data_IF_565064091136
#
_entry.id   IF_565064091136
#
_cell.length_a   1.000
_cell.length_b   1.000
_cell.length_c   1.000
_cell.angle_alpha   90.00
_cell.angle_beta   90.00
_cell.angle_gamma   90.00
#
_symmetry.space_group_name_H-M   'P 1'
#
loop_
_entity.id
_entity.type
_entity.pdbx_description
1 polymer ?
#
# COMPACT_ATOMS: atom_id res chain seq x y z
N UNK A 1 24.33 4.16 4.56
CA UNK A 1 23.93 4.72 3.42
C UNK A 1 24.77 3.49 2.17
N UNK A 2 25.49 2.90 2.53
CA UNK A 2 25.78 1.89 1.34
C UNK A 2 25.41 1.34 0.29
N UNK A 3 24.09 0.81 0.99
CA UNK A 3 23.16 0.51 -0.47
C UNK A 3 23.01 1.16 -1.44
N UNK A 4 22.27 2.54 -0.88
CA UNK A 4 22.37 3.58 -1.84
C UNK A 4 23.96 4.12 -2.86
N UNK A 5 25.29 4.20 -1.98
CA UNK A 5 26.15 4.66 -2.45
C UNK A 5 26.75 3.52 -3.48
N UNK A 6 26.32 2.08 -3.71
CA UNK A 6 26.93 1.15 -3.71
C UNK A 6 26.06 0.86 -5.50
N UNK A 7 25.06 1.73 -5.17
CA UNK A 7 23.70 1.36 -6.44
C UNK A 7 24.00 2.67 -7.34
N UNK A 8 25.11 3.04 -8.13
CA UNK A 8 24.93 4.69 -8.53
C UNK A 8 24.39 4.61 -10.11
N UNK A 9 24.23 3.59 -10.43
CA UNK A 9 23.06 3.40 -11.81
C UNK A 9 22.00 3.19 -11.78
N UNK A 10 21.22 2.92 -10.30
CA UNK A 10 19.90 3.13 -10.35
C UNK A 10 19.04 4.61 -10.22
N UNK A 11 18.05 4.74 -10.99
CA UNK A 11 17.64 5.96 -11.51
C UNK A 11 16.46 6.09 -10.86
N UNK A 12 15.56 5.26 -10.04
CA UNK A 12 14.43 5.42 -9.20
C UNK A 12 14.74 4.42 -8.10
N UNK A 13 14.20 4.95 -6.74
CA UNK A 13 14.13 3.51 -5.81
C UNK A 13 13.09 3.28 -5.46
N UNK A 14 12.64 2.09 -5.34
CA UNK A 14 11.27 1.58 -5.00
C UNK A 14 11.37 1.20 -2.99
N UNK A 15 10.03 1.22 -2.76
CA UNK A 15 9.79 0.93 -1.51
C UNK A 15 8.78 0.46 -1.39
N UNK A 16 8.09 -0.86 -0.41
CA UNK A 16 6.66 -1.17 -0.27
C UNK A 16 6.81 -0.87 1.45
N UNK A 17 5.52 -0.39 1.41
CA UNK A 17 5.62 0.60 2.84
C UNK A 17 3.76 0.54 3.20
N UNK A 18 3.75 -0.67 4.49
CA UNK A 18 2.90 -1.18 5.30
C UNK A 18 2.95 -0.51 7.00
N UNK A 19 2.50 0.92 7.22
CA UNK A 19 2.84 1.34 8.58
C UNK A 19 1.51 2.09 9.19
N UNK A 20 0.17 1.30 8.74
CA UNK A 20 -1.20 1.81 9.17
C UNK A 20 -1.84 3.64 8.15
N UNK A 21 -2.62 4.07 8.46
CA UNK A 21 -2.84 4.75 7.40
C UNK A 21 -1.48 6.17 7.07
N UNK A 22 -0.71 5.77 7.15
CA UNK A 22 0.15 6.91 6.59
C UNK A 22 1.74 6.61 6.78
N UNK A 23 2.92 6.85 5.68
CA UNK A 23 3.72 6.82 5.26
C UNK A 23 4.88 7.19 6.80
N UNK A 24 4.51 7.69 7.72
CA UNK A 24 5.15 8.51 8.76
C UNK A 24 6.22 9.29 8.14
N UNK A 25 7.84 9.33 8.55
CA UNK A 25 9.05 9.57 8.11
C UNK A 25 9.77 9.07 7.11
N UNK A 26 9.05 8.37 6.23
CA UNK A 26 9.81 7.55 5.29
C UNK A 26 10.38 8.80 4.23
N UNK A 27 9.14 9.84 3.50
CA UNK A 27 10.49 10.69 2.70
C UNK A 27 10.40 11.66 3.62
N UNK A 28 10.95 12.30 4.42
CA UNK A 28 11.89 12.62 5.09
C UNK A 28 13.35 12.03 5.03
N UNK A 29 12.99 11.11 5.56
CA UNK A 29 13.77 10.06 5.63
C UNK A 29 15.02 9.71 4.27
N UNK A 30 14.06 9.44 3.50
CA UNK A 30 14.59 9.28 2.11
C UNK A 30 15.30 10.54 1.78
N UNK A 31 14.38 11.48 1.73
CA UNK A 31 15.64 12.79 1.27
C UNK A 31 16.92 13.26 1.72
N UNK A 32 16.81 12.53 3.35
CA UNK A 32 18.07 13.15 3.51
C UNK A 32 19.11 12.04 3.12
N UNK A 33 18.88 10.84 2.44
CA UNK A 33 19.79 9.62 1.90
C UNK A 33 20.23 9.92 0.16
N UNK A 34 19.27 10.27 -0.48
CA UNK A 34 19.35 10.36 -2.09
C UNK A 34 18.49 11.45 -2.70
N UNK A 35 19.20 11.62 -3.55
CA UNK A 35 18.68 13.13 -4.33
C UNK A 35 18.04 12.73 -5.59
N UNK A 36 17.70 11.01 -5.35
CA UNK A 36 17.20 10.19 -6.96
C UNK A 36 15.80 10.13 -6.75
N UNK A 37 14.96 10.36 -6.98
CA UNK A 37 13.34 9.89 -6.77
C UNK A 37 12.87 8.74 -6.16
N UNK A 38 12.09 8.62 -5.51
CA UNK A 38 11.31 7.41 -5.01
C UNK A 38 9.85 7.34 -5.61
N UNK A 39 9.47 5.70 -5.58
CA UNK A 39 8.22 5.27 -5.74
C UNK A 39 7.40 4.56 -4.55
N UNK A 40 6.31 4.68 -4.28
CA UNK A 40 5.74 3.59 -3.58
C UNK A 40 5.88 2.02 -4.49
N UNK A 41 6.46 1.32 -4.09
CA UNK A 41 6.22 0.10 -5.07
C UNK A 41 5.03 -1.05 -4.80
N UNK A 42 4.75 -0.97 -3.35
CA UNK A 42 3.38 -1.42 -2.58
C UNK A 42 3.05 -0.29 -1.56
N UNK A 43 1.84 0.53 -1.57
CA UNK A 43 0.70 0.46 -0.70
C UNK A 43 -0.42 0.11 -0.64
N UNK A 44 -1.07 0.20 0.65
CA UNK A 44 -2.36 0.57 0.73
C UNK A 44 -2.92 -0.43 2.05
N UNK A 45 -4.55 -1.16 2.43
CA UNK A 45 -4.79 -1.93 3.08
C UNK A 45 -5.92 -3.01 2.23
N UNK A 46 -5.77 -4.11 3.40
CA UNK A 46 -6.79 -5.10 2.86
C UNK A 46 -7.88 -4.95 3.27
N UNK A 47 -8.91 -5.14 2.85
CA UNK A 47 -10.83 -5.14 3.26
C UNK A 47 -10.88 -6.02 4.30
N UNK A 48 -10.28 -6.63 4.95
CA UNK A 48 -10.73 -7.48 6.26
C UNK A 48 -10.36 -6.94 7.82
N UNK A 49 -10.99 -6.24 8.69
CA UNK A 49 -10.42 -6.23 9.95
C UNK A 49 -10.49 -7.33 10.75
N UNK A 50 -9.39 -8.11 10.97
CA UNK A 50 -9.32 -8.78 12.26
C UNK A 50 -9.82 -8.56 13.68
N UNK A 51 -9.68 -7.47 14.02
CA UNK A 51 -10.13 -6.85 15.34
C UNK A 51 -11.77 -7.36 15.39
N UNK A 52 -12.49 -7.22 14.42
CA UNK A 52 -13.86 -7.61 13.98
C UNK A 52 -14.14 -8.86 13.62
N UNK A 53 -13.38 -8.98 13.12
CA UNK A 53 -13.41 -10.63 12.64
C UNK A 53 -14.46 -10.52 11.27
N UNK A 54 -14.63 -9.49 10.25
CA UNK A 54 -15.24 -9.00 9.04
C UNK A 54 -14.46 -8.21 8.09
N UNK A 55 -15.21 -8.20 7.07
CA UNK A 55 -14.65 -7.39 5.71
C UNK A 55 -14.87 -5.89 6.71
N UNK A 56 -14.33 -5.40 6.20
CA UNK A 56 -14.70 -3.64 6.24
C UNK A 56 -13.90 -2.61 4.88
N UNK A 57 -14.86 -2.77 4.07
CA UNK A 57 -14.55 -2.04 3.11
C UNK A 57 -14.08 -0.68 3.14
N UNK A 58 -14.76 0.47 4.31
CA UNK A 58 -14.39 1.36 4.81
C UNK A 58 -13.11 1.68 5.24
N UNK A 59 -12.86 1.43 6.12
CA UNK A 59 -11.61 0.92 6.21
C UNK A 59 -10.63 1.15 5.55
N UNK A 60 -11.12 0.01 4.46
CA UNK A 60 -10.17 0.03 3.24
C UNK A 60 -9.69 1.14 2.59
N UNK A 61 -11.00 1.67 2.19
CA UNK A 61 -11.19 2.85 1.45
C UNK A 61 -10.96 3.91 2.16
N UNK A 62 -10.78 4.63 3.19
CA UNK A 62 -10.24 5.15 3.81
C UNK A 62 -8.85 5.34 4.05
N UNK A 63 -8.07 3.98 3.73
CA UNK A 63 -6.58 3.88 4.07
C UNK A 63 -5.95 4.52 2.62
N UNK A 64 -6.83 4.08 1.47
CA UNK A 64 -6.48 4.27 0.14
C UNK A 64 -6.83 5.61 -0.16
N UNK A 65 -7.68 6.05 0.28
CA UNK A 65 -7.64 7.88 -0.07
C UNK A 65 -6.56 8.74 0.48
N UNK A 66 -6.21 8.46 1.96
CA UNK A 66 -5.59 8.68 3.01
C UNK A 66 -3.85 8.97 2.33
N UNK A 67 -3.98 7.38 1.70
CA UNK A 67 -2.64 6.99 1.58
C UNK A 67 -1.99 7.82 0.32
N UNK A 68 -2.92 7.68 -1.09
CA UNK A 68 -2.75 8.22 -2.03
C UNK A 68 -2.68 9.80 -2.02
N UNK A 69 -3.36 10.62 -1.84
CA UNK A 69 -3.37 11.83 -0.76
C UNK A 69 -1.83 12.49 -0.61
N UNK A 70 -1.71 11.38 0.21
CA UNK A 70 0.02 11.55 0.93
C UNK A 70 1.18 11.85 -0.03
N UNK A 71 0.83 10.77 -1.13
CA UNK A 71 1.59 10.54 -2.19
C UNK A 71 1.49 11.83 -3.22
N UNK A 72 0.37 12.08 -3.38
CA UNK A 72 0.09 13.38 -4.24
C UNK A 72 0.85 14.70 -3.44
N UNK A 73 1.06 15.01 -2.45
CA UNK A 73 1.17 15.67 -1.92
C UNK A 73 2.68 15.94 -1.29
N UNK A 74 3.67 14.74 -1.90
CA UNK A 74 5.17 14.86 -1.35
C UNK A 74 5.55 14.29 -3.03
N UNK A 75 4.23 14.69 -3.90
CA UNK A 75 5.09 13.90 -5.77
C UNK A 75 6.33 14.99 -5.97
N UNK A 76 7.25 14.32 -6.67
CA UNK A 76 8.36 14.84 -6.91
C UNK A 76 7.96 16.42 -7.79
N UNK A 77 7.47 16.54 -8.57
CA UNK A 77 6.79 17.32 -9.25
C UNK A 77 6.59 18.89 -8.67
N UNK A 78 6.02 18.70 -7.06
CA UNK A 78 6.03 19.81 -5.94
C UNK A 78 6.95 20.33 -4.75
N UNK A 79 7.44 21.22 -4.80
CA UNK A 79 8.92 21.77 -3.84
C UNK A 79 8.96 21.30 -2.78
N UNK A 80 10.01 20.45 -3.18
CA UNK A 80 10.54 19.81 -1.26
C UNK A 80 10.19 18.13 -1.56
N UNK A 81 9.10 17.75 -2.16
CA UNK A 81 8.58 16.21 -2.74
C UNK A 81 9.51 15.40 -3.58
N UNK A 82 9.14 14.36 -2.97
CA UNK A 82 10.44 12.92 -3.26
C UNK A 82 10.06 11.69 -4.18
N UNK A 83 8.27 11.91 -4.15
CA UNK A 83 7.75 10.56 -4.34
C UNK A 83 7.55 10.95 -5.95
N UNK A 84 7.76 10.43 -6.98
CA UNK A 84 6.99 9.83 -7.98
C UNK A 84 5.24 9.30 -8.61
N UNK A 85 5.38 8.62 -7.49
CA UNK A 85 3.60 8.30 -6.95
C UNK A 85 3.70 6.74 -6.58
N UNK A 86 3.08 5.96 -6.62
CA UNK A 86 2.63 4.45 -6.01
C UNK A 86 1.77 3.37 -6.72
N UNK A 87 2.28 2.56 -6.50
CA UNK A 87 1.07 1.28 -6.80
C UNK A 87 0.50 0.53 -6.00
N UNK A 88 -1.01 1.07 -5.54
CA UNK A 88 -1.81 0.54 -4.52
C UNK A 88 -1.71 -0.66 -4.67
N UNK A 89 -1.53 -1.51 -3.96
CA UNK A 89 -1.63 -3.08 -3.42
C UNK A 89 -3.06 -3.64 -2.99
N UNK A 90 -3.66 -4.23 -3.29
CA UNK A 90 -3.36 -4.58 -4.67
C UNK A 90 -5.05 -4.73 -6.26
N UNK A 91 -4.61 -4.81 -7.60
CA UNK A 91 -5.92 -4.87 -8.11
C UNK A 91 -7.10 -5.61 -8.09
N UNK A 92 -6.70 -6.81 -7.65
CA UNK A 92 -7.95 -8.37 -7.24
C UNK A 92 -7.41 -8.67 -6.32
N UNK A 93 -8.40 -9.19 -5.34
CA UNK A 93 -8.10 -10.38 -4.49
C UNK A 93 -7.65 -12.19 -5.33
N UNK A 94 -6.61 -11.98 -4.38
CA UNK A 94 -5.78 -13.62 -4.85
C UNK A 94 -5.75 -14.39 -3.52
N UNK A 95 -7.12 -15.58 -3.90
CA UNK A 95 -7.29 -16.52 -3.28
C UNK A 95 -6.24 -17.03 -3.15
N UNK A 96 -4.73 -17.63 -3.30
CA UNK A 96 -3.95 -17.95 -3.28
C UNK A 96 -2.82 -17.70 -1.85
N UNK A 97 -2.96 -16.93 -1.91
CA UNK A 97 -1.58 -16.26 -1.50
C UNK A 97 -1.44 -16.46 0.54
N UNK A 98 -2.57 -16.63 0.80
CA UNK A 98 -2.43 -17.32 2.23
C UNK A 98 -2.22 -18.62 2.43
N UNK A 99 -0.66 -19.05 2.16
CA UNK A 99 0.12 -20.53 1.93
C UNK A 99 -0.62 -21.36 2.98
N UNK A 100 -1.27 -20.55 4.24
CA UNK A 100 -2.48 -22.20 5.16
C UNK A 100 -3.91 -22.33 5.05
N UNK A 101 -4.37 -21.60 3.45
CA UNK A 101 -5.31 -21.03 3.17
C UNK A 101 -6.20 -22.12 1.92
N UNK A 102 -7.02 -21.99 1.27
CA UNK A 102 -7.76 -22.69 0.11
C UNK A 102 -7.86 -22.13 -0.67
N UNK A 103 -7.60 -22.14 -2.15
CA UNK A 103 -7.79 -21.52 -2.93
C UNK A 103 -9.52 -21.38 -4.03
N UNK A 104 -9.90 -22.14 -2.62
CA UNK A 104 -11.71 -22.60 -3.57
C UNK A 104 -12.77 -21.86 -2.55
N UNK A 105 -11.75 -20.87 -0.93
CA UNK A 105 -13.08 -20.41 0.05
C UNK A 105 -11.98 -18.67 0.07
N UNK A 106 -12.41 -17.42 0.59
CA UNK A 106 -11.96 -16.53 0.83
C UNK A 106 -11.67 -16.77 2.32
N UNK A 107 -10.16 -17.37 2.74
CA UNK A 107 -9.50 -17.57 3.67
C UNK A 107 -9.11 -16.09 4.46
N UNK A 108 -8.74 -16.31 5.70
CA UNK A 108 -8.62 -14.62 7.03
C UNK A 108 -7.43 -15.12 6.90
N UNK A 109 -6.20 -14.79 7.47
CA UNK A 109 -4.83 -15.03 7.32
C UNK A 109 -3.57 -14.48 6.59
N UNK A 110 -2.94 -15.22 6.71
CA UNK A 110 -1.43 -15.11 5.60
C UNK A 110 -0.65 -14.33 6.94
N UNK A 111 0.73 -14.00 6.52
CA UNK A 111 1.80 -13.04 6.95
C UNK A 111 2.11 -12.59 5.79
N UNK A 112 3.11 -10.96 6.07
CA UNK A 112 3.84 -10.34 4.97
C UNK A 112 4.53 -9.52 6.33
N UNK A 113 5.71 -9.40 5.99
CA UNK A 113 6.95 -8.20 6.54
C UNK A 113 6.21 -6.60 6.89
N UNK A 114 6.30 -6.25 7.61
CA UNK A 114 6.10 -4.77 7.69
C UNK A 114 5.77 -4.67 9.13
N UNK A 115 4.93 -3.21 8.88
CA UNK A 115 4.16 -2.72 10.32
C UNK A 115 2.51 -3.23 10.37
N UNK A 116 2.61 -3.48 8.92
CA UNK A 116 0.74 -3.78 8.94
C UNK A 116 -0.24 -2.55 8.19
N UNK A 117 -1.05 -3.28 7.78
CA UNK A 117 -2.04 -2.22 6.92
C UNK A 117 -3.37 -1.64 7.72
N UNK A 118 -3.65 -0.57 8.01
CA UNK A 118 -4.98 0.00 7.97
C UNK A 118 -5.96 -0.89 8.50
N UNK A 119 -6.89 -1.26 9.53
CA UNK A 119 -7.04 -0.08 10.65
C UNK A 119 -6.24 -1.43 11.71
N UNK A 120 -5.96 -2.31 12.09
CA UNK A 120 -5.38 -3.42 12.71
C UNK A 120 -4.45 -4.03 12.43
N UNK A 121 -3.39 -3.50 11.90
CA UNK A 121 -1.85 -4.09 11.61
C UNK A 121 -1.55 -5.40 11.62
N UNK A 122 -2.79 -5.74 11.13
CA UNK A 122 -2.48 -7.58 10.86
C UNK A 122 -2.97 -7.43 9.27
N UNK A 123 -2.03 -8.22 8.45
CA UNK A 123 -1.80 -8.50 6.98
C UNK A 123 -3.05 -9.77 6.96
N UNK A 124 -4.38 -9.80 5.89
CA UNK A 124 -4.92 -10.96 5.39
C UNK A 124 -4.67 -10.88 3.81
N UNK A 125 -3.74 -11.45 3.61
CA UNK A 125 -3.12 -11.85 2.46
C UNK A 125 -4.06 -12.02 1.11
N UNK A 126 -5.47 -12.38 1.04
CA UNK A 126 -6.22 -12.32 0.44
C UNK A 126 -7.82 -11.34 0.19
N UNK A 127 -7.17 -10.44 0.89
CA UNK A 127 -8.57 -9.24 1.25
C UNK A 127 -7.71 -7.65 0.12
N UNK A 128 -6.71 -7.85 -0.09
CA UNK A 128 -6.01 -6.60 -0.60
C UNK A 128 -6.59 -5.82 -2.04
N UNK A 129 -7.53 -6.44 -2.31
CA UNK A 129 -7.68 -6.07 -4.13
C UNK A 129 -8.55 -4.49 -3.97
N UNK A 130 -8.54 -3.91 -4.44
CA UNK A 130 -9.77 -3.20 -5.41
C UNK A 130 -10.59 -3.22 -5.47
N UNK A 131 -10.66 -4.50 -6.10
CA UNK A 131 -11.91 -5.71 -6.86
C UNK A 131 -11.66 -6.92 -6.32
N UNK A 132 -12.73 -7.55 -5.76
CA UNK A 132 -12.82 -9.06 -5.45
C UNK A 132 -12.21 -9.68 -6.27
N UNK A 133 -11.97 -11.17 -6.18
CA UNK A 133 -11.83 -12.56 -6.85
C UNK A 133 -12.40 -12.61 -8.20
N UNK A 134 -13.89 -11.91 -8.41
CA UNK A 134 -14.46 -11.95 -9.22
C UNK A 134 -14.89 -10.56 -10.13
N UNK A 135 -13.63 -9.84 -9.82
CA UNK A 135 -13.60 -8.47 -10.46
C UNK A 135 -14.77 -7.79 -10.22
N UNK A 136 -15.46 -7.30 -8.64
CA UNK A 136 -16.72 -6.89 -8.49
C UNK A 136 -15.72 -5.79 -8.05
N UNK A 137 -16.02 -4.31 -8.00
CA UNK A 137 -15.28 -3.62 -7.25
C UNK A 137 -15.70 -3.49 -6.12
N UNK A 138 -14.72 -2.68 -5.04
CA UNK A 138 -14.95 -2.37 -3.58
C UNK A 138 -15.17 -0.84 -3.29
N UNK A 139 -15.67 -0.49 -2.35
CA UNK A 139 -15.27 1.11 -2.10
C UNK A 139 -14.06 1.65 -2.12
N UNK A 140 -13.15 0.89 -2.28
CA UNK A 140 -11.25 1.60 -2.31
C UNK A 140 -11.40 1.49 -4.00
N UNK A 141 -11.87 1.06 -4.69
CA UNK A 141 -11.74 1.31 -6.28
C UNK A 141 -12.13 2.73 -6.37
N UNK A 142 -13.32 2.93 -6.01
CA UNK A 142 -14.19 4.57 -6.39
C UNK A 142 -13.72 5.31 -5.67
N UNK A 143 -13.45 5.15 -4.45
CA UNK A 143 -12.87 6.06 -3.89
C UNK A 143 -10.94 6.43 -4.08
N UNK A 144 -10.23 5.25 -4.67
CA UNK A 144 -9.09 5.99 -4.88
C UNK A 144 -9.28 6.79 -6.85
N UNK A 145 -10.02 6.39 -7.14
CA UNK A 145 -10.94 7.26 -9.02
C UNK A 145 -11.03 8.69 -8.33
N UNK A 146 -11.26 8.92 -7.20
CA UNK A 146 -12.00 10.53 -6.83
C UNK A 146 -10.70 11.31 -6.24
N UNK A 147 -9.59 10.28 -6.06
CA UNK A 147 -8.36 11.12 -5.35
C UNK A 147 -8.12 12.14 -6.61
N UNK A 148 -8.08 13.46 -6.24
CA UNK A 148 -7.15 14.57 -6.79
C UNK A 148 -5.70 14.50 -7.37
N UNK A 149 -5.11 14.51 -8.09
CA UNK A 149 -3.88 15.44 -8.90
C UNK A 149 -2.87 16.49 -8.53
#
# INVERSE_FOLDING_TARGET
RDVIDGLADIDVWGVNVYRGIGFGDVFETYAQRSSKPLFLGEYGADAFNANTGREDQEAQAKATTALTEDIVARSAVRAGGVCLGGFVFEFADEWWKDSKGSNAVHDQGGVAPGGGPYPDFTFNEEWWGLVDVDRTPRSAFHAYAQVPL
#
